data_IF_927485201079
#
_entry.id   IF_927485201079
#
_cell.length_a   1.000
_cell.length_b   1.000
_cell.length_c   1.000
_cell.angle_alpha   90.00
_cell.angle_beta   90.00
_cell.angle_gamma   90.00
#
_symmetry.space_group_name_H-M   'P 1'
#
loop_
_entity.id
_entity.type
_entity.pdbx_description
1 polymer ?
#
# COMPACT_ATOMS: atom_id res chain seq x y z
N UNK A 1 9.42 -4.37 -3.00
CA UNK A 1 9.95 -3.38 -1.83
C UNK A 1 10.91 -2.64 -3.24
N UNK A 2 10.13 -1.71 -3.42
CA UNK A 2 10.29 -0.72 -4.72
C UNK A 2 11.23 0.53 -4.07
N UNK A 3 12.66 0.06 -4.10
CA UNK A 3 14.00 0.99 -3.40
C UNK A 3 14.34 0.88 -5.20
N UNK A 4 14.28 2.16 -5.61
CA UNK A 4 15.33 2.50 -6.90
C UNK A 4 16.79 2.81 -6.76
N UNK A 5 17.33 1.50 -6.75
CA UNK A 5 18.74 1.33 -6.64
C UNK A 5 19.97 2.69 -7.29
N UNK A 6 19.13 3.05 -8.31
CA UNK A 6 20.17 3.79 -9.27
C UNK A 6 19.90 5.48 -8.31
N UNK A 7 18.82 5.96 -7.62
CA UNK A 7 19.29 7.21 -6.85
C UNK A 7 19.96 7.27 -5.70
N UNK A 8 19.84 6.10 -4.78
CA UNK A 8 20.16 5.88 -3.55
C UNK A 8 22.05 5.67 -3.09
N UNK A 9 22.59 5.12 -4.32
CA UNK A 9 24.11 5.32 -4.63
C UNK A 9 24.84 6.62 -5.07
N UNK A 10 24.11 7.43 -5.31
CA UNK A 10 24.10 8.67 -6.04
C UNK A 10 24.07 9.57 -4.83
N UNK A 11 23.44 9.48 -3.63
CA UNK A 11 23.54 10.53 -3.01
C UNK A 11 23.97 10.17 -1.22
N UNK A 12 24.26 9.10 -1.11
CA UNK A 12 24.69 8.31 0.13
C UNK A 12 24.33 8.26 1.33
N UNK A 13 22.75 8.86 1.04
CA UNK A 13 21.49 8.66 1.86
C UNK A 13 20.90 7.36 2.32
N UNK A 14 21.49 6.51 1.49
CA UNK A 14 20.72 4.70 1.32
C UNK A 14 20.43 4.33 2.55
N UNK A 15 21.56 4.64 3.50
CA UNK A 15 21.41 3.96 5.14
C UNK A 15 19.96 4.88 6.00
N UNK A 16 19.76 6.65 5.81
CA UNK A 16 18.64 7.14 6.32
C UNK A 16 17.12 6.75 5.82
N UNK A 17 17.08 6.63 4.16
CA UNK A 17 15.81 6.06 3.64
C UNK A 17 15.44 5.05 4.12
N UNK A 18 16.68 3.76 3.93
CA UNK A 18 16.06 2.50 4.71
C UNK A 18 15.85 2.50 6.12
N UNK A 19 16.33 3.33 6.99
CA UNK A 19 16.15 3.47 8.29
C UNK A 19 14.66 4.38 8.47
N UNK A 20 14.45 5.52 7.40
CA UNK A 20 13.09 5.41 7.60
C UNK A 20 11.91 4.75 7.16
N UNK A 21 12.35 3.92 6.28
CA UNK A 21 11.13 2.47 5.77
C UNK A 21 11.70 1.70 6.79
N UNK A 22 12.21 1.32 7.55
CA UNK A 22 12.39 0.59 8.66
C UNK A 22 11.14 0.92 9.87
N UNK A 23 11.59 2.11 9.84
CA UNK A 23 11.12 2.68 10.91
C UNK A 23 9.58 2.68 10.68
N UNK A 24 8.98 2.68 9.69
CA UNK A 24 7.53 3.36 9.12
C UNK A 24 6.97 1.54 9.87
N UNK A 25 7.90 0.68 9.69
CA UNK A 25 7.53 -0.73 10.38
C UNK A 25 7.79 -1.16 12.10
N UNK A 26 8.20 -0.17 12.48
CA UNK A 26 7.93 -0.47 14.11
C UNK A 26 6.92 0.02 14.59
N UNK A 27 6.67 -0.55 15.85
CA UNK A 27 5.60 -0.88 16.62
C UNK A 27 5.10 0.47 16.90
N UNK A 28 5.98 1.34 16.94
CA UNK A 28 5.41 3.02 17.22
C UNK A 28 4.97 3.35 16.12
N UNK A 29 5.41 3.03 14.91
CA UNK A 29 5.13 3.66 13.51
C UNK A 29 3.78 3.16 13.33
N UNK A 30 3.67 2.05 13.52
CA UNK A 30 2.16 1.37 13.39
C UNK A 30 1.35 1.77 14.45
N UNK A 31 1.30 2.58 15.65
CA UNK A 31 0.95 2.73 16.54
C UNK A 31 -0.04 4.38 16.31
N UNK A 32 1.18 4.60 15.74
CA UNK A 32 0.94 6.32 14.91
C UNK A 32 -0.47 6.31 13.87
N UNK A 33 -0.05 4.54 13.00
CA UNK A 33 -1.03 5.14 12.24
C UNK A 33 -2.30 4.18 12.32
N UNK A 34 -2.32 3.66 13.61
CA UNK A 34 -3.51 3.07 13.97
C UNK A 34 -4.50 4.20 14.72
N UNK A 35 -3.79 5.10 15.57
CA UNK A 35 -4.08 6.55 15.60
C UNK A 35 -4.57 7.91 14.88
N UNK A 36 -4.00 7.31 13.69
CA UNK A 36 -4.40 8.07 12.52
C UNK A 36 -5.08 8.28 11.53
N UNK A 37 -6.17 6.72 12.06
CA UNK A 37 -7.10 5.52 11.30
C UNK A 37 -6.71 4.99 10.22
N UNK A 38 -5.42 4.75 10.29
CA UNK A 38 -4.54 3.81 9.10
C UNK A 38 -4.87 2.76 10.05
N UNK A 39 -4.95 1.25 9.57
CA UNK A 39 -5.13 0.59 9.16
C UNK A 39 -4.02 -0.16 9.66
N UNK A 40 -3.41 -0.62 10.94
CA UNK A 40 -1.78 -1.60 11.20
C UNK A 40 -1.79 -2.47 10.29
N UNK A 41 -0.69 -2.89 10.06
CA UNK A 41 -0.20 -4.28 9.09
C UNK A 41 0.50 -5.02 10.56
N UNK A 42 1.05 -4.35 11.50
CA UNK A 42 1.24 -5.19 12.97
C UNK A 42 0.59 -6.30 13.74
N UNK A 43 0.33 -7.03 13.45
CA UNK A 43 -1.46 -7.88 13.86
C UNK A 43 -1.68 -7.49 15.90
N UNK A 44 -0.03 -7.56 16.07
CA UNK A 44 -0.41 -7.14 17.73
C UNK A 44 -1.25 -5.45 17.59
N UNK A 45 -0.36 -4.41 16.95
CA UNK A 45 -1.29 -3.52 16.99
C UNK A 45 -2.67 -3.35 16.61
N UNK A 46 -3.06 -3.99 15.55
CA UNK A 46 -3.88 -4.10 14.48
C UNK A 46 -5.14 -4.49 15.59
N UNK A 47 -4.75 -5.84 16.75
CA UNK A 47 -6.08 -5.94 17.74
C UNK A 47 -5.94 -4.57 19.19
N UNK A 48 -4.70 -3.86 19.06
CA UNK A 48 -5.11 -3.05 20.04
C UNK A 48 -6.07 -2.11 19.39
N UNK A 49 -6.28 -1.75 17.90
CA UNK A 49 -7.13 -0.57 17.54
C UNK A 49 -8.36 -1.33 16.63
N UNK A 50 -8.70 -2.74 17.00
CA UNK A 50 -9.58 -3.68 16.59
C UNK A 50 -11.11 -3.28 16.74
N UNK A 51 -11.33 -2.80 17.85
CA UNK A 51 -12.14 -2.01 18.69
C UNK A 51 -12.53 -1.17 17.40
N UNK A 52 -12.23 -0.23 16.77
CA UNK A 52 -12.13 1.11 15.83
C UNK A 52 -12.14 0.77 14.44
N UNK A 53 -11.93 0.14 14.17
CA UNK A 53 -11.94 -0.78 12.74
C UNK A 53 -13.01 -1.79 12.61
N UNK A 54 -13.75 -1.73 12.03
CA UNK A 54 -14.90 -2.93 11.25
C UNK A 54 -14.66 -4.00 10.68
N UNK A 55 -14.88 -5.04 11.25
CA UNK A 55 -14.91 -6.33 10.19
C UNK A 55 -15.11 -6.34 8.98
N UNK A 56 -14.37 -6.02 8.04
CA UNK A 56 -14.79 -5.76 6.29
C UNK A 56 -14.49 -7.25 5.85
N UNK A 57 -15.35 -7.85 4.46
CA UNK A 57 -14.97 -8.69 3.75
C UNK A 57 -13.85 -7.89 2.83
N UNK A 58 -12.53 -7.94 3.02
CA UNK A 58 -11.77 -7.25 2.10
C UNK A 58 -11.22 -8.38 1.07
N UNK A 59 -10.76 -8.03 -0.69
CA UNK A 59 -10.17 -8.41 -1.06
C UNK A 59 -8.66 -7.90 -1.53
N UNK A 60 -7.92 -8.44 -1.80
CA UNK A 60 -6.42 -8.08 -2.37
C UNK A 60 -6.79 -8.14 -3.41
N UNK A 61 -6.17 -6.96 -4.44
CA UNK A 61 -5.82 -6.93 -6.14
C UNK A 61 -5.21 -8.48 -6.36
N UNK A 62 -4.21 -8.80 -5.88
CA UNK A 62 -3.82 -10.28 -6.30
C UNK A 62 -4.80 -11.30 -6.68
N UNK A 63 -5.60 -11.59 -5.30
CA UNK A 63 -6.96 -12.13 -5.51
C UNK A 63 -8.11 -11.57 -6.31
N UNK A 64 -8.25 -10.48 -6.95
CA UNK A 64 -9.30 -10.35 -7.54
C UNK A 64 -8.99 -10.23 -9.20
N UNK A 65 -8.14 -9.65 -9.07
CA UNK A 65 -7.16 -9.26 -10.77
C UNK A 65 -6.11 -9.80 -11.10
N UNK A 66 -5.34 -10.91 -9.91
CA UNK A 66 -3.52 -11.00 -10.75
C UNK A 66 -2.72 -10.60 -10.58
N UNK A 67 -2.87 -9.40 -9.88
CA UNK A 67 -2.09 -8.50 -9.43
C UNK A 67 -2.03 -6.73 -10.11
N UNK A 68 -1.89 -5.84 -9.66
CA UNK A 68 -1.65 -4.56 -10.15
C UNK A 68 -1.33 -4.37 -11.55
N UNK A 69 -0.57 -4.70 -12.10
CA UNK A 69 -0.03 -5.32 -13.59
C UNK A 69 -1.37 -6.04 -14.30
N UNK A 70 -2.06 -6.63 -14.29
CA UNK A 70 -3.18 -7.23 -14.77
C UNK A 70 -4.55 -6.33 -14.20
N UNK A 71 -4.60 -5.59 -13.49
CA UNK A 71 -5.71 -4.90 -13.14
C UNK A 71 -5.60 -3.67 -13.93
N UNK A 72 -4.04 -3.20 -13.89
CA UNK A 72 -4.04 -2.13 -14.70
C UNK A 72 -4.15 -1.79 -16.34
N UNK A 73 -3.32 -3.02 -17.06
CA UNK A 73 -3.71 -3.00 -18.14
C UNK A 73 -5.70 -3.32 -18.23
N UNK A 74 -6.16 -4.27 -17.73
CA UNK A 74 -7.25 -4.48 -17.74
C UNK A 74 -8.63 -3.38 -17.76
N UNK A 75 -8.20 -2.95 -16.70
CA UNK A 75 -9.30 -1.49 -16.44
C UNK A 75 -8.66 -0.15 -16.96
N UNK A 76 -7.39 0.14 -16.66
CA UNK A 76 -6.41 1.88 -16.93
C UNK A 76 -5.75 2.09 -17.66
N UNK A 77 -5.42 0.86 -18.90
CA UNK A 77 -4.86 1.03 -19.71
C UNK A 77 -5.88 2.10 -20.95
N UNK A 78 -4.88 2.78 -22.08
CA UNK A 78 -6.19 3.18 -23.00
C UNK A 78 -6.64 2.35 -23.98
N UNK A 79 -8.39 2.59 -23.75
CA UNK A 79 -8.90 1.48 -24.48
C UNK A 79 -9.55 0.33 -23.69
N UNK A 80 -9.11 0.53 -21.68
CA UNK A 80 -9.66 -0.61 -20.92
C UNK A 80 -11.06 0.11 -20.51
N UNK A 81 -11.02 -0.84 -19.21
CA UNK A 81 -12.49 -0.55 -18.57
C UNK A 81 -13.10 0.57 -18.45
N UNK A 82 -12.22 1.13 -17.77
CA UNK A 82 -12.28 2.52 -17.70
C UNK A 82 -12.94 3.46 -18.51
N UNK A 83 -12.08 3.67 -19.73
CA UNK A 83 -12.51 4.01 -20.83
C UNK A 83 -13.79 4.05 -21.50
N UNK A 84 -13.86 2.73 -21.53
CA UNK A 84 -14.96 2.15 -21.92
C UNK A 84 -16.50 2.59 -21.29
N UNK A 85 -16.27 3.30 -19.85
CA UNK A 85 -17.44 3.19 -19.17
C UNK A 85 -17.77 4.53 -19.74
N UNK A 86 -16.69 5.46 -19.56
CA UNK A 86 -16.99 6.95 -19.02
C UNK A 86 -17.24 7.63 -20.84
N UNK A 87 -16.49 7.22 -21.90
CA UNK A 87 -16.77 7.29 -23.25
C UNK A 87 -18.43 7.13 -23.62
N UNK A 88 -19.14 6.10 -23.27
CA UNK A 88 -20.48 6.51 -23.43
C UNK A 88 -21.33 7.34 -22.20
N UNK A 89 -21.38 8.11 -23.22
CA UNK A 89 -22.62 9.37 -23.02
C UNK A 89 -22.88 10.03 -23.46
#
# INVERSE_FOLDING_TARGET
>A
MAVVDKVVDKKGTRAVAEAYLKYLYSEEAQRIAGKNFYRPTDAKVAAEFAGQFPKLELFTIDKAFGGWAAADKAHFADGGSFDQIYTKK
#
